data_IF_275550808546
#
_entry.id   IF_275550808546
#
_cell.length_a   1.000
_cell.length_b   1.000
_cell.length_c   1.000
_cell.angle_alpha   90.00
_cell.angle_beta   90.00
_cell.angle_gamma   90.00
#
_symmetry.space_group_name_H-M   'P 1'
#
loop_
_entity.id
_entity.type
_entity.pdbx_description
1 polymer ?
#
# COMPACT_ATOMS: atom_id res chain seq x y z
N UNK A 1 -18.02 6.70 1.49
CA UNK A 1 -16.96 7.26 1.29
C UNK A 1 -16.35 7.21 -0.13
N UNK A 2 -15.93 8.14 -1.22
CA UNK A 2 -15.11 8.10 -2.21
C UNK A 2 -14.16 7.65 -2.22
N UNK A 3 -13.36 7.05 -3.43
CA UNK A 3 -12.48 6.18 -3.55
C UNK A 3 -11.36 7.25 -2.96
N UNK A 4 -11.34 8.50 -3.46
CA UNK A 4 -10.20 9.30 -3.08
C UNK A 4 -10.05 9.61 -1.24
N UNK A 5 -11.61 10.01 -1.11
CA UNK A 5 -11.58 9.49 0.73
C UNK A 5 -10.75 8.83 1.18
N UNK A 6 -11.31 7.78 0.61
CA UNK A 6 -10.34 6.21 1.24
C UNK A 6 -8.97 6.11 1.00
N UNK A 7 -8.62 6.40 0.41
CA UNK A 7 -6.73 6.23 -0.12
C UNK A 7 -6.68 7.64 0.60
N UNK A 8 -6.80 8.69 1.02
CA UNK A 8 -6.36 9.65 1.37
C UNK A 8 -6.38 9.48 3.59
N UNK A 9 -7.92 8.91 3.58
CA UNK A 9 -7.79 8.46 5.17
C UNK A 9 -6.93 7.15 5.40
N UNK A 10 -6.76 6.35 4.04
CA UNK A 10 -5.18 5.23 4.60
C UNK A 10 -3.91 5.58 4.94
N UNK A 11 -3.56 6.57 3.87
CA UNK A 11 -2.45 7.85 4.15
C UNK A 11 -2.31 7.99 5.47
N UNK A 12 -3.34 8.36 6.18
CA UNK A 12 -3.25 9.10 7.30
C UNK A 12 -3.31 8.29 8.43
N UNK A 13 -3.93 6.94 8.44
CA UNK A 13 -3.74 6.01 9.09
C UNK A 13 -2.34 5.40 9.33
N UNK A 14 -1.46 5.46 8.21
CA UNK A 14 -0.16 5.09 7.87
C UNK A 14 1.15 5.79 8.42
N UNK A 15 0.64 7.34 8.48
CA UNK A 15 1.28 8.19 9.31
C UNK A 15 1.25 8.04 10.30
N UNK A 16 -0.36 8.28 10.78
CA UNK A 16 -0.36 7.68 12.37
C UNK A 16 -0.19 6.60 13.43
N UNK A 17 0.42 5.91 12.32
CA UNK A 17 0.58 4.00 13.19
C UNK A 17 1.99 4.40 12.95
N UNK A 18 2.64 4.92 12.75
CA UNK A 18 4.39 5.11 12.51
C UNK A 18 4.89 6.47 13.43
N UNK A 19 3.72 7.42 13.64
CA UNK A 19 3.83 8.47 14.60
C UNK A 19 4.26 7.86 16.07
N UNK A 20 5.80 8.68 16.34
CA UNK A 20 6.16 8.55 17.74
C UNK A 20 6.84 6.55 17.61
N UNK A 21 7.14 5.77 16.81
CA UNK A 21 7.18 5.07 16.87
C UNK A 21 8.90 4.88 17.17
N UNK A 22 10.17 4.29 18.06
CA UNK A 22 10.89 4.68 18.35
C UNK A 22 11.96 4.21 17.52
N UNK A 23 13.14 4.67 17.28
CA UNK A 23 13.86 4.79 16.39
C UNK A 23 14.76 2.95 16.41
N UNK A 24 14.53 2.15 17.68
CA UNK A 24 15.09 0.89 17.04
C UNK A 24 14.09 0.50 16.94
N UNK A 25 13.12 0.73 16.92
CA UNK A 25 12.00 -0.08 17.05
C UNK A 25 11.32 -0.59 15.65
N UNK A 26 11.83 0.39 14.59
CA UNK A 26 11.51 0.17 13.54
C UNK A 26 12.32 -1.08 12.25
N UNK A 27 13.30 -1.78 12.67
CA UNK A 27 14.37 -2.68 12.22
C UNK A 27 13.71 -3.99 12.91
N UNK A 28 13.21 -3.65 14.14
CA UNK A 28 12.79 -4.87 15.34
C UNK A 28 11.46 -5.93 14.49
N UNK A 29 12.18 -7.19 14.30
CA UNK A 29 10.82 -7.98 13.65
C UNK A 29 9.94 -8.38 14.82
N UNK A 30 8.65 -8.90 14.11
CA UNK A 30 7.93 -9.01 14.76
C UNK A 30 6.59 -7.91 14.55
N UNK A 31 6.11 -7.02 13.86
CA UNK A 31 5.13 -6.57 13.63
C UNK A 31 4.03 -7.48 13.05
N UNK A 32 4.59 -8.21 11.90
CA UNK A 32 3.63 -9.25 11.13
C UNK A 32 4.27 -10.27 10.50
N UNK A 33 4.20 -10.95 11.82
CA UNK A 33 5.74 -12.45 11.43
C UNK A 33 6.69 -12.10 11.45
N UNK A 34 7.92 -12.28 10.82
CA UNK A 34 9.08 -11.82 10.99
C UNK A 34 9.21 -9.91 10.11
N UNK A 35 8.63 -9.65 9.34
CA UNK A 35 8.51 -8.57 9.34
C UNK A 35 8.26 -7.36 10.57
N UNK A 36 9.34 -6.47 9.78
CA UNK A 36 9.55 -5.59 10.92
C UNK A 36 8.45 -4.08 10.44
N UNK A 37 8.67 -3.32 11.18
CA UNK A 37 7.83 -1.61 10.97
C UNK A 37 8.44 -1.07 9.15
N UNK A 38 9.82 -1.46 9.16
CA UNK A 38 10.05 -1.17 8.24
C UNK A 38 9.70 -1.42 6.87
N UNK A 39 9.66 -2.65 7.40
CA UNK A 39 9.26 -4.04 6.12
C UNK A 39 8.15 -3.81 5.35
N UNK A 40 7.05 -3.45 6.66
CA UNK A 40 5.87 -3.00 6.21
C UNK A 40 6.14 -2.21 5.35
N UNK A 41 6.62 -0.85 5.77
CA UNK A 41 6.45 0.58 4.81
C UNK A 41 6.97 0.58 3.41
N UNK A 42 8.11 -0.56 3.03
CA UNK A 42 8.25 -1.35 2.18
C UNK A 42 7.29 -2.18 1.28
N UNK A 43 6.37 -2.70 1.59
CA UNK A 43 5.58 -3.64 1.39
C UNK A 43 4.31 -2.54 0.92
N UNK A 44 4.10 -1.61 1.56
CA UNK A 44 3.07 -0.65 1.58
C UNK A 44 3.25 0.23 0.14
N UNK A 45 4.17 0.64 0.52
CA UNK A 45 4.81 1.50 -1.16
C UNK A 45 4.83 0.95 -1.81
N UNK A 46 5.01 -0.74 -2.36
CA UNK A 46 4.68 -1.16 -3.61
C UNK A 46 3.09 -1.34 -3.66
N UNK A 47 2.58 -0.82 -2.95
CA UNK A 47 0.55 -1.31 -3.14
C UNK A 47 0.16 0.47 -3.96
N UNK A 48 1.20 1.20 -3.38
CA UNK A 48 0.83 2.80 -4.11
C UNK A 48 1.63 2.94 -5.06
N UNK A 49 2.33 1.94 -5.53
CA UNK A 49 3.29 1.93 -7.14
C UNK A 49 2.21 1.01 -7.68
N UNK A 50 1.70 0.03 -7.17
CA UNK A 50 0.38 -0.57 -7.91
C UNK A 50 -0.45 0.17 -8.29
N UNK A 51 -1.64 0.93 -7.41
CA UNK A 51 -1.98 1.57 -7.58
C UNK A 51 -2.28 2.29 -8.63
N UNK A 52 -0.96 3.28 -8.69
CA UNK A 52 -0.65 4.18 -10.01
C UNK A 52 -0.72 3.61 -10.93
N UNK A 53 -0.13 2.14 -11.69
CA UNK A 53 0.01 1.53 -12.68
C UNK A 53 -1.83 1.00 -12.90
N UNK A 54 -2.53 0.20 -12.03
CA UNK A 54 -3.73 0.03 -11.81
C UNK A 54 -4.86 0.55 -12.50
N UNK A 55 -4.47 2.44 -12.23
CA UNK A 55 -5.46 3.69 -12.83
C UNK A 55 -4.84 3.81 -14.09
N UNK A 56 -3.73 3.62 -14.67
CA UNK A 56 -3.45 3.87 -15.99
C UNK A 56 -4.29 2.74 -17.14
N UNK A 57 -4.79 1.35 -16.66
CA UNK A 57 -4.94 0.52 -17.23
C UNK A 57 -6.56 0.55 -17.69
N UNK A 58 -7.45 1.70 -17.05
CA UNK A 58 -8.90 2.33 -17.28
C UNK A 58 -8.25 2.92 -18.29
N UNK A 59 -7.52 3.85 -18.92
CA UNK A 59 -7.54 4.28 -20.42
C UNK A 59 -7.23 3.28 -21.19
N UNK A 60 -7.11 2.00 -21.01
CA UNK A 60 -7.04 0.85 -22.08
C UNK A 60 -5.82 0.46 -22.28
N UNK A 61 -4.70 1.15 -21.33
CA UNK A 61 -3.20 0.61 -21.36
C UNK A 61 -3.21 -0.99 -20.91
N UNK A 62 -2.27 -1.66 -21.35
CA UNK A 62 -2.05 -3.29 -21.18
C UNK A 62 -1.42 -3.22 -19.62
N UNK A 63 -2.06 -3.92 -18.54
CA UNK A 63 -1.43 -4.37 -17.11
C UNK A 63 0.09 -4.49 -17.65
N UNK A 64 1.25 -3.59 -16.82
CA UNK A 64 2.43 -3.47 -16.82
C UNK A 64 2.77 -4.93 -15.77
N UNK A 65 4.31 -5.14 -16.34
CA UNK A 65 5.05 -6.67 -15.81
C UNK A 65 4.50 -6.28 -14.27
N UNK A 66 4.70 -5.49 -13.28
CA UNK A 66 4.35 -5.04 -12.20
C UNK A 66 3.60 -5.66 -11.55
N UNK A 67 2.24 -5.21 -12.39
CA UNK A 67 0.75 -5.43 -11.75
C UNK A 67 0.70 -6.85 -12.03
N UNK A 68 1.10 -7.28 -13.46
CA UNK A 68 0.79 -8.86 -13.42
C UNK A 68 1.79 -9.71 -12.82
N UNK A 69 2.87 -9.34 -12.05
CA UNK A 69 3.43 -9.85 -11.05
C UNK A 69 2.53 -10.43 -9.62
N UNK A 70 1.91 -9.17 -9.47
CA UNK A 70 0.96 -9.18 -8.40
C UNK A 70 0.00 -9.97 -8.46
N UNK A 71 -0.55 -10.42 -9.14
CA UNK A 71 -2.05 -10.43 -9.27
C UNK A 71 -1.48 -12.65 -9.68
N UNK A 72 -0.15 -12.54 -10.24
CA UNK A 72 0.55 -14.36 -10.50
C UNK A 72 1.08 -14.48 -9.08
N UNK A 73 1.32 -13.80 -8.85
CA UNK A 73 1.75 -14.54 -7.18
C UNK A 73 2.17 -13.76 -6.05
N UNK A 74 1.14 -13.48 -5.45
CA UNK A 74 1.41 -12.23 -4.45
C UNK A 74 2.08 -12.26 -3.14
N UNK A 75 2.29 -13.69 -2.97
CA UNK A 75 3.54 -14.09 -1.93
C UNK A 75 5.13 -13.31 -1.93
N UNK A 76 5.44 -14.08 -3.44
CA UNK A 76 6.64 -13.58 -4.43
C UNK A 76 6.67 -12.25 -4.16
N UNK A 77 5.45 -11.11 -4.78
CA UNK A 77 5.58 -9.92 -5.27
C UNK A 77 5.71 -9.16 -3.93
N UNK A 78 5.10 -9.66 -2.56
CA UNK A 78 4.80 -9.10 -1.37
C UNK A 78 6.81 -9.12 -1.34
N UNK A 79 7.62 -10.77 -0.92
CA UNK A 79 8.44 -11.00 -0.84
C UNK A 79 9.52 -10.22 -1.58
N UNK A 80 9.41 -9.69 -2.59
CA UNK A 80 10.47 -9.17 -4.04
C UNK A 80 10.52 -7.62 -3.60
N UNK A 81 9.10 -6.84 -2.87
CA UNK A 81 8.63 -5.78 -2.83
C UNK A 81 9.80 -5.27 -1.27
N UNK A 82 9.88 -6.74 -0.40
CA UNK A 82 10.60 -5.87 1.02
C UNK A 82 12.03 -6.56 0.49
N UNK A 83 12.35 -7.24 -0.06
CA UNK A 83 13.53 -7.25 -0.42
C UNK A 83 14.83 -6.44 -1.29
N UNK A 84 13.39 -5.77 -2.23
CA UNK A 84 14.60 -4.84 -3.29
C UNK A 84 14.85 -3.20 -1.66
N UNK A 85 14.04 -3.28 -0.98
CA UNK A 85 14.66 -2.11 0.23
C UNK A 85 15.20 -2.45 1.10
N UNK A 86 15.66 -3.20 1.26
CA UNK A 86 16.59 -4.45 2.65
C UNK A 86 17.51 -3.14 3.29
N UNK A 87 17.86 -2.87 2.27
CA UNK A 87 19.55 -2.34 2.52
C UNK A 87 19.14 -0.60 2.76
N UNK A 88 17.90 -0.26 2.29
CA UNK A 88 17.82 1.03 2.77
C UNK A 88 17.14 1.34 4.35
N UNK A 89 17.30 2.68 4.57
CA UNK A 89 16.75 2.84 6.48
C UNK A 89 15.20 3.36 6.24
N UNK A 90 15.05 3.35 7.45
CA UNK A 90 13.44 3.66 7.43
C UNK A 90 13.03 4.89 7.10
N UNK A 91 13.75 5.94 7.27
CA UNK A 91 13.69 6.77 6.38
C UNK A 91 13.97 7.30 4.82
N UNK A 92 14.42 6.26 4.21
CA UNK A 92 14.86 6.02 2.92
C UNK A 92 13.17 5.25 2.34
N UNK A 93 12.69 4.34 3.22
CA UNK A 93 11.71 4.09 3.01
C UNK A 93 10.26 4.76 3.15
N UNK A 94 10.55 5.31 4.11
CA UNK A 94 9.75 6.31 4.19
C UNK A 94 9.55 7.74 3.57
N UNK A 95 10.19 7.78 2.92
CA UNK A 95 10.83 9.23 2.07
C UNK A 95 10.00 8.47 0.21
N UNK A 96 10.58 7.08 0.54
CA UNK A 96 9.83 6.61 -1.21
C UNK A 96 8.26 6.39 -0.98
N UNK A 97 7.52 6.16 0.37
CA UNK A 97 6.33 5.84 0.69
C UNK A 97 5.22 7.26 0.71
N UNK A 98 5.88 7.88 1.01
CA UNK A 98 5.59 9.39 0.73
C UNK A 98 5.03 10.05 -0.64
N UNK A 99 6.26 9.93 -1.21
CA UNK A 99 6.22 10.43 -2.33
C UNK A 99 5.55 8.97 -3.44
N UNK A 100 5.05 7.97 -2.93
CA UNK A 100 4.58 7.07 -4.15
C UNK A 100 2.56 7.70 -3.52
N UNK A 101 2.86 7.79 -2.86
CA UNK A 101 1.68 8.50 -1.30
C UNK A 101 1.04 9.39 -2.36
N UNK A 102 1.68 10.47 -2.73
CA UNK A 102 1.68 11.62 -3.34
C UNK A 102 0.99 11.07 -4.73
N UNK A 103 1.94 10.56 -5.43
CA UNK A 103 1.39 10.26 -6.85
C UNK A 103 0.22 9.80 -7.19
N UNK A 104 0.54 8.23 -6.24
CA UNK A 104 -1.00 7.53 -6.32
C UNK A 104 -2.56 8.12 -6.17
N UNK A 105 -2.39 9.38 -4.78
CA UNK A 105 -3.36 10.19 -4.65
C UNK A 105 -3.93 11.33 -6.33
N UNK A 106 -2.68 11.61 -6.48
CA UNK A 106 -2.74 12.28 -7.88
C UNK A 106 -3.65 11.94 -9.05
N UNK A 107 -2.66 10.52 -9.37
CA UNK A 107 -2.93 9.78 -10.61
C UNK A 107 -4.89 9.51 -10.17
N UNK A 108 -5.17 9.22 -8.86
CA UNK A 108 -6.44 8.52 -8.63
C UNK A 108 -7.72 9.88 -9.02
N UNK A 109 -6.93 11.20 -8.28
CA UNK A 109 -7.92 12.44 -8.56
C UNK A 109 -8.09 12.79 -9.92
N UNK A 110 -6.82 12.70 -10.95
CA UNK A 110 -7.43 12.87 -12.21
C UNK A 110 -8.59 12.13 -12.89
N UNK A 111 -8.77 10.76 -12.29
CA UNK A 111 -9.62 9.79 -13.22
C UNK A 111 -11.15 10.71 -13.03
N UNK A 112 -11.31 10.50 -14.01
CA UNK A 112 -13.39 11.04 -14.09
C UNK A 112 -13.76 10.16 -13.39
N UNK A 113 -14.86 10.52 -12.31
CA UNK A 113 -15.39 10.05 -11.57
C UNK A 113 -16.29 8.57 -12.06
N UNK A 114 -16.87 8.78 -13.22
CA UNK A 114 -17.42 7.94 -13.96
C UNK A 114 -16.46 6.70 -14.40
N UNK A 115 -15.49 6.56 -14.59
CA UNK A 115 -14.16 5.60 -14.58
C UNK A 115 -13.99 5.16 -13.15
N UNK A 116 -13.79 6.06 -12.29
CA UNK A 116 -13.69 5.69 -10.96
C UNK A 116 -14.33 4.67 -10.51
N UNK A 117 -15.82 4.83 -10.66
CA UNK A 117 -16.87 3.48 -10.49
C UNK A 117 -17.59 2.31 -11.04
N UNK A 118 -17.35 2.84 -12.46
CA UNK A 118 -17.38 1.83 -13.37
C UNK A 118 -16.64 0.53 -13.39
N UNK A 119 -18.38 -0.85 -13.07
CA UNK A 119 -17.63 -1.83 -13.04
C UNK A 119 -16.99 -2.62 -14.14
N UNK A 120 -16.64 -3.17 -14.18
CA UNK A 120 -15.56 -4.29 -15.03
C UNK A 120 -14.59 -3.19 -15.91
N UNK A 121 -13.96 -1.97 -15.34
CA UNK A 121 -13.31 -1.23 -15.70
C UNK A 121 -11.70 -1.78 -15.45
N UNK A 122 -11.00 -2.81 -14.75
CA UNK A 122 -10.25 -3.26 -14.33
C UNK A 122 -10.69 -5.13 -14.70
N UNK A 123 -10.49 -4.88 -16.37
CA UNK A 123 -10.87 -6.64 -16.64
C UNK A 123 -9.87 -7.96 -16.17
N UNK A 124 -8.78 -7.16 -15.94
CA UNK A 124 -7.48 -8.15 -15.12
C UNK A 124 -7.48 -8.46 -14.11
N UNK A 125 -8.59 -7.62 -13.17
CA UNK A 125 -8.38 -8.13 -11.50
C UNK A 125 -10.20 -9.01 -11.46
N UNK A 126 -9.36 -9.94 -10.35
CA UNK A 126 -10.18 -10.92 -10.00
C UNK A 126 -11.12 -11.35 -11.29
N UNK A 127 -12.14 -11.40 -11.12
CA UNK A 127 -13.74 -11.90 -12.26
C UNK A 127 -13.73 -10.75 -13.52
N UNK A 128 -13.07 -9.54 -13.81
CA UNK A 128 -12.98 -8.63 -14.40
C UNK A 128 -14.43 -7.50 -14.40
N UNK A 129 -14.81 -8.03 -13.40
CA UNK A 129 -15.95 -7.52 -13.01
C UNK A 129 -16.16 -5.83 -12.01
N UNK A 130 -15.15 -5.76 -11.47
CA UNK A 130 -14.39 -4.72 -10.60
C UNK A 130 -14.37 -3.43 -11.46
N UNK A 131 -14.36 -2.20 -10.22
CA UNK A 131 -14.00 -1.15 -10.42
C UNK A 131 -12.41 -1.03 -10.03
N UNK A 132 -12.07 0.59 -10.01
CA UNK A 132 -11.45 1.12 -9.53
C UNK A 132 -11.65 1.49 -8.09
N UNK A 133 -12.72 1.92 -7.80
CA UNK A 133 -12.90 1.90 -6.21
C UNK A 133 -13.06 0.99 -5.47
N UNK A 134 -13.27 -0.33 -6.07
CA UNK A 134 -13.61 -1.47 -5.83
C UNK A 134 -12.09 -1.85 -4.93
N UNK A 135 -11.11 -1.41 -6.02
CA UNK A 135 -9.87 -2.03 -5.71
C UNK A 135 -9.01 -0.98 -5.24
N UNK A 136 -9.53 0.13 -4.61
CA UNK A 136 -8.77 1.37 -3.37
C UNK A 136 -9.52 0.72 -2.09
N UNK A 137 -10.60 0.90 -2.44
CA UNK A 137 -11.44 0.32 -0.82
C UNK A 137 -10.45 -1.20 -0.30
N UNK A 138 -10.22 -2.00 -1.20
CA UNK A 138 -9.76 -3.30 -1.23
C UNK A 138 -8.64 -2.83 -0.52
N UNK A 139 -7.20 -2.49 -1.35
CA UNK A 139 -5.99 -2.10 -0.79
C UNK A 139 -6.03 -0.62 0.93
N UNK A 140 -7.12 -0.40 1.15
CA UNK A 140 -7.22 0.36 2.05
C UNK A 140 -7.61 -0.30 3.31
N UNK A 141 -8.47 -1.26 3.33
CA UNK A 141 -8.64 -1.88 4.41
C UNK A 141 -7.32 -2.94 4.70
N UNK A 142 -7.19 -3.68 4.01
CA UNK A 142 -4.97 -3.73 3.66
C UNK A 142 -4.46 -2.79 4.60
N UNK A 143 -3.94 -2.12 4.09
CA UNK A 143 -3.32 -0.68 4.36
C UNK A 143 -3.93 -0.64 6.05
N UNK A 144 -5.02 -0.67 6.14
CA UNK A 144 -5.52 -0.81 7.55
C UNK A 144 -4.98 -1.68 8.53
N UNK A 145 -5.28 -2.76 8.38
CA UNK A 145 -4.53 -3.62 8.72
C UNK A 145 -3.09 -3.87 9.20
N UNK A 146 -2.49 -3.61 8.58
CA UNK A 146 -0.92 -3.53 8.85
C UNK A 146 -1.02 -1.55 9.56
N UNK A 147 -1.57 -1.12 9.92
CA UNK A 147 -1.53 -0.21 10.52
C UNK A 147 -1.78 -0.64 12.11
N UNK A 148 -2.83 -1.26 12.28
CA UNK A 148 -3.12 -2.14 13.40
C UNK A 148 -2.08 -2.71 13.79
N UNK A 149 -0.92 -3.49 13.06
CA UNK A 149 -0.15 -4.68 13.30
C UNK A 149 0.89 -3.65 14.41
N UNK A 150 1.41 -2.65 13.34
CA UNK A 150 2.06 -1.49 13.92
C UNK A 150 1.65 -0.65 15.20
N UNK A 151 0.58 -0.67 15.33
CA UNK A 151 -0.01 -0.38 16.84
C UNK A 151 -0.16 -0.91 17.97
N UNK A 152 -0.34 -2.67 17.44
CA UNK A 152 -0.17 -3.96 18.46
C UNK A 152 1.25 -3.94 18.58
N UNK A 153 2.37 -3.94 17.88
CA UNK A 153 3.48 -3.97 18.12
C UNK A 153 4.09 -2.97 18.98
N UNK A 154 4.07 -1.86 18.52
CA UNK A 154 4.36 -0.53 19.81
C UNK A 154 3.93 -0.77 21.04
N UNK A 155 2.38 -1.15 21.67
CA UNK A 155 1.93 -1.23 22.93
C UNK A 155 2.47 -2.46 23.14
N UNK A 156 2.72 -3.69 23.08
CA UNK A 156 3.43 -4.59 23.36
C UNK A 156 4.75 -4.69 23.60
N UNK A 157 5.52 -3.73 23.12
CA UNK A 157 6.97 -3.22 23.36
C UNK A 157 7.53 -1.94 24.66
N UNK A 158 6.02 -1.42 24.53
CA UNK A 158 6.21 -0.13 25.95
C UNK A 158 6.41 -0.47 26.69
N UNK A 159 6.07 -1.74 27.34
CA UNK A 159 5.98 -2.46 28.83
C UNK A 159 7.62 -2.95 28.84
N UNK A 160 8.40 -3.25 27.78
CA UNK A 160 9.92 -3.48 28.08
C UNK A 160 11.15 -2.38 28.46
N UNK A 161 10.59 -1.02 28.04
CA UNK A 161 11.17 0.22 28.83
C UNK A 161 10.82 0.53 30.12
#
# INVERSE_FOLDING_TARGET
MSATEMLENSHLMVIQALDDLPEPMWDMPGVSGEWSAKDIVAHLTSYELLLIDAFQTVHGETPSPYLMRWRSDLQAFNTEAVEARRYQTAQQVMNEYQDAQVRSADALSSLPAELVEKKGAISWYRSGEASIADLVERLSQHMQQHCEQIKQFREANKQQE
#
